data_IF_139339260014
#
_entry.id   IF_139339260014
#
_cell.length_a   1.000
_cell.length_b   1.000
_cell.length_c   1.000
_cell.angle_alpha   90.00
_cell.angle_beta   90.00
_cell.angle_gamma   90.00
#
_symmetry.space_group_name_H-M   'P 1'
#
loop_
_entity.id
_entity.type
_entity.pdbx_description
1 polymer ?
#
# COMPACT_ATOMS: atom_id res chain seq x y z
N UNK A 1 15.90 2.78 8.78
CA UNK A 1 15.41 1.76 9.91
C UNK A 1 14.12 1.54 9.03
N UNK A 2 13.65 0.15 8.41
CA UNK A 2 12.57 -0.36 8.38
C UNK A 2 12.18 -1.30 9.32
N UNK A 3 11.23 -0.80 9.96
CA UNK A 3 10.35 -1.85 11.13
C UNK A 3 9.59 -2.86 10.56
N UNK A 4 9.25 -3.05 9.41
CA UNK A 4 8.56 -4.02 8.68
C UNK A 4 8.93 -4.42 7.06
N UNK A 5 9.35 -5.70 6.85
CA UNK A 5 9.64 -6.27 5.69
C UNK A 5 8.70 -7.85 5.36
N UNK A 6 7.78 -8.16 5.73
CA UNK A 6 7.35 -9.12 5.25
C UNK A 6 7.18 -10.37 6.47
N UNK A 7 7.83 -9.94 7.75
CA UNK A 7 8.26 -10.66 8.27
C UNK A 7 7.62 -11.15 9.62
N UNK A 8 6.36 -10.56 9.66
CA UNK A 8 5.25 -11.09 10.63
C UNK A 8 5.41 -12.64 11.27
N UNK A 9 5.56 -12.02 12.72
CA UNK A 9 5.62 -13.31 14.28
C UNK A 9 4.82 -14.44 13.70
N UNK A 10 5.16 -15.68 13.49
CA UNK A 10 4.68 -16.85 12.58
C UNK A 10 3.11 -16.79 13.82
N UNK A 11 3.84 -16.91 15.77
CA UNK A 11 2.29 -16.83 16.55
C UNK A 11 1.42 -15.60 16.12
N UNK A 12 1.74 -14.98 15.67
CA UNK A 12 0.63 -13.44 15.47
C UNK A 12 0.07 -13.94 14.39
N UNK A 13 -0.06 -14.55 13.49
CA UNK A 13 -0.25 -15.21 12.44
C UNK A 13 -1.13 -16.37 12.74
N UNK A 14 -0.93 -17.58 13.27
CA UNK A 14 -1.58 -18.63 13.91
C UNK A 14 -2.23 -18.65 14.38
N UNK A 15 -2.00 -17.55 15.93
CA UNK A 15 -3.22 -17.63 16.71
C UNK A 15 -4.18 -16.45 16.96
N UNK A 16 -3.68 -15.58 15.83
CA UNK A 16 -4.19 -14.41 15.96
C UNK A 16 -4.73 -13.47 14.21
N UNK A 17 -4.59 -14.37 13.64
CA UNK A 17 -5.09 -13.82 11.84
C UNK A 17 -4.05 -12.87 11.21
N UNK A 18 -3.03 -12.74 12.18
CA UNK A 18 -2.24 -11.93 11.21
C UNK A 18 -2.61 -10.52 11.21
N UNK A 19 -2.34 -9.92 10.39
CA UNK A 19 -2.69 -8.36 10.03
C UNK A 19 -4.64 -8.26 9.61
N UNK A 20 -5.48 -9.61 9.74
CA UNK A 20 -6.89 -9.30 9.83
C UNK A 20 -7.38 -9.04 11.02
N UNK A 21 -6.53 -9.37 12.57
CA UNK A 21 -6.58 -8.76 13.77
C UNK A 21 -6.10 -7.49 14.19
N UNK A 22 -7.10 -6.61 14.58
CA UNK A 22 -6.51 -5.14 15.01
C UNK A 22 -5.40 -5.36 16.48
N UNK A 23 -5.88 -6.96 17.12
CA UNK A 23 -4.31 -6.99 17.87
C UNK A 23 -3.50 -7.21 17.66
N UNK A 24 -2.80 -7.28 16.34
CA UNK A 24 -1.90 -6.99 15.46
C UNK A 24 -1.45 -5.64 14.96
N UNK A 25 -2.49 -4.96 14.93
CA UNK A 25 -2.02 -3.24 14.77
C UNK A 25 -1.90 -2.34 16.03
N UNK A 26 -2.40 -3.03 17.45
CA UNK A 26 -1.50 -2.62 18.20
C UNK A 26 -0.26 -3.54 19.05
N UNK A 27 0.21 -4.54 18.64
CA UNK A 27 1.56 -5.16 19.09
C UNK A 27 2.29 -4.41 17.82
N UNK A 28 2.02 -4.28 16.53
CA UNK A 28 3.07 -3.47 15.96
C UNK A 28 3.47 -1.65 16.05
N UNK A 29 2.38 -1.33 16.68
CA UNK A 29 2.26 0.36 17.47
C UNK A 29 3.73 0.21 19.00
N UNK A 30 3.51 -1.05 19.70
CA UNK A 30 4.02 -1.34 20.71
C UNK A 30 5.44 -1.89 19.79
N UNK A 31 5.64 -2.18 19.33
CA UNK A 31 7.09 -2.72 18.81
C UNK A 31 7.75 -1.24 18.29
N UNK A 32 6.60 -0.59 17.03
CA UNK A 32 7.54 0.81 16.91
C UNK A 32 8.02 1.57 17.68
N UNK A 33 6.79 1.83 18.58
CA UNK A 33 7.71 2.55 20.12
C UNK A 33 8.78 2.13 20.79
N UNK A 34 8.69 1.07 20.66
CA UNK A 34 10.18 0.11 21.62
C UNK A 34 11.24 0.57 20.49
N UNK A 35 10.75 0.27 19.46
CA UNK A 35 12.50 0.51 18.45
C UNK A 35 12.86 2.27 18.05
N UNK A 36 11.83 2.94 18.66
CA UNK A 36 12.12 4.43 18.90
C UNK A 36 12.60 5.04 19.75
N UNK A 37 12.05 4.29 20.63
CA UNK A 37 12.93 4.52 22.57
C UNK A 37 14.17 3.86 22.50
N UNK A 38 14.72 2.91 21.78
CA UNK A 38 16.23 2.50 22.27
C UNK A 38 16.83 2.32 21.17
N UNK A 39 16.46 2.72 19.97
CA UNK A 39 17.21 3.01 18.92
C UNK A 39 17.30 4.48 18.13
N UNK A 40 16.64 5.49 18.60
CA UNK A 40 16.25 7.01 18.27
C UNK A 40 17.21 7.89 17.76
N UNK A 41 18.49 7.92 18.74
CA UNK A 41 19.40 8.22 19.22
C UNK A 41 20.91 7.88 17.83
N UNK A 42 20.26 6.48 17.50
CA UNK A 42 21.16 6.11 15.84
C UNK A 42 20.54 6.50 14.82
N UNK A 43 18.81 6.64 14.68
CA UNK A 43 18.68 6.23 13.39
C UNK A 43 17.86 7.66 12.98
N UNK A 44 17.80 8.85 12.32
CA UNK A 44 17.96 9.69 11.66
C UNK A 44 16.35 9.54 10.95
N UNK A 45 16.02 8.30 10.05
CA UNK A 45 14.73 8.12 9.25
C UNK A 45 14.39 6.70 9.29
N UNK A 46 13.11 6.52 9.40
CA UNK A 46 12.86 5.34 9.96
C UNK A 46 11.53 4.84 8.56
N UNK A 47 11.11 3.76 8.04
CA UNK A 47 10.15 3.48 7.45
C UNK A 47 9.24 2.59 8.26
N UNK A 48 8.02 2.43 8.08
CA UNK A 48 6.93 1.79 9.03
C UNK A 48 6.50 0.52 7.68
N UNK A 49 7.10 0.66 6.30
CA UNK A 49 6.37 -0.89 5.87
C UNK A 49 7.39 -0.83 4.70
N UNK A 50 7.91 -1.66 4.35
CA UNK A 50 8.38 -1.85 2.83
C UNK A 50 7.11 -2.45 1.79
N UNK A 51 6.67 -1.99 0.95
CA UNK A 51 5.57 -2.92 -0.04
C UNK A 51 4.65 -3.65 0.56
N UNK A 52 3.76 -2.50 1.15
CA UNK A 52 2.72 -3.49 2.04
C UNK A 52 1.81 -3.92 1.29
N UNK A 53 1.65 -3.66 0.13
CA UNK A 53 0.64 -4.32 -1.21
C UNK A 53 1.20 -5.45 -1.23
N UNK A 54 2.06 -6.29 -1.02
CA UNK A 54 2.91 -7.47 -1.38
C UNK A 54 2.10 -8.86 -0.70
N UNK A 55 2.17 -8.57 0.83
CA UNK A 55 1.53 -9.30 1.82
C UNK A 55 0.01 -9.78 1.20
N UNK A 56 -0.75 -8.73 0.95
CA UNK A 56 -2.22 -8.02 0.39
C UNK A 56 -2.17 -9.07 -0.87
N UNK A 57 -1.42 -9.08 -2.19
CA UNK A 57 -1.41 -9.53 -3.12
C UNK A 57 -0.92 -10.72 -3.23
N UNK A 58 -0.41 -11.07 -2.34
CA UNK A 58 0.48 -12.76 -2.58
C UNK A 58 -0.04 -13.92 -1.50
N UNK A 59 -0.72 -13.01 -0.59
CA UNK A 59 -1.12 -13.89 0.70
C UNK A 59 -2.69 -13.71 0.26
N UNK A 60 -2.93 -12.89 -0.19
CA UNK A 60 -4.42 -13.21 -0.24
C UNK A 60 -5.07 -13.40 -1.80
N UNK A 61 -4.64 -12.83 -2.72
CA UNK A 61 -4.98 -12.47 -4.15
C UNK A 61 -4.84 -13.61 -5.07
N UNK A 62 -3.57 -14.31 -4.84
CA UNK A 62 -2.55 -15.22 -5.71
C UNK A 62 -2.30 -16.33 -5.01
N UNK A 63 -2.53 -16.80 -3.44
CA UNK A 63 -2.04 -18.00 -2.78
C UNK A 63 -0.45 -18.62 -3.41
N UNK A 64 0.44 -17.46 -3.38
CA UNK A 64 1.67 -17.10 -3.15
C UNK A 64 2.59 -17.07 -1.96
N UNK A 65 1.84 -16.83 -1.34
CA UNK A 65 2.84 -16.14 0.24
C UNK A 65 1.78 -16.70 1.19
N UNK A 66 2.30 -16.96 2.32
CA UNK A 66 1.17 -17.20 3.44
C UNK A 66 0.61 -15.96 3.96
N UNK A 67 -0.63 -16.05 4.59
CA UNK A 67 -1.66 -17.56 4.76
C UNK A 67 -2.21 -18.47 3.68
N UNK A 68 -1.94 -18.08 2.55
CA UNK A 68 -2.26 -18.82 0.99
C UNK A 68 -4.24 -18.99 1.29
N UNK A 69 -4.64 -17.88 1.32
CA UNK A 69 -6.24 -17.35 1.92
C UNK A 69 -6.41 -16.49 0.49
N UNK A 70 -7.32 -17.45 -0.32
CA UNK A 70 -7.93 -16.33 -1.39
C UNK A 70 -9.58 -15.71 -1.25
N UNK A 71 -8.92 -14.60 -0.57
CA UNK A 71 -10.26 -14.12 -0.07
C UNK A 71 -9.90 -12.36 0.22
N UNK A 72 -10.72 -11.91 -0.92
CA UNK A 72 -10.79 -10.12 -1.58
C UNK A 72 -11.27 -9.63 0.28
N UNK A 73 -12.21 -9.71 0.87
CA UNK A 73 -12.40 -9.00 2.40
C UNK A 73 -11.66 -8.87 2.92
N UNK A 74 -10.97 -10.24 3.45
CA UNK A 74 -9.55 -10.58 4.12
C UNK A 74 -8.60 -9.69 3.54
N UNK A 75 -8.65 -9.74 2.13
CA UNK A 75 -7.05 -8.87 1.81
C UNK A 75 -7.63 -7.31 1.82
N UNK A 76 -8.62 -7.15 1.81
CA UNK A 76 -9.11 -5.55 1.96
C UNK A 76 -8.75 -5.11 3.67
N UNK A 77 -9.21 -6.19 4.61
CA UNK A 77 -8.78 -5.39 5.62
C UNK A 77 -7.58 -5.47 6.61
N UNK A 78 -6.56 -6.75 5.94
CA UNK A 78 -5.73 -6.12 6.12
C UNK A 78 -4.38 -5.37 5.02
N UNK A 79 -5.36 -5.29 4.13
CA UNK A 79 -4.53 -3.42 3.28
C UNK A 79 -5.03 -2.24 4.88
N UNK A 80 -6.59 -2.21 4.68
CA UNK A 80 -6.79 -1.65 5.94
C UNK A 80 -6.11 -1.07 7.41
N UNK A 81 -5.73 -2.61 8.08
CA UNK A 81 -4.91 -2.58 9.41
C UNK A 81 -3.64 -2.20 9.09
N UNK A 82 -3.09 -2.67 8.11
CA UNK A 82 -1.75 -2.16 7.99
C UNK A 82 -1.73 -0.54 7.65
N UNK A 83 -2.71 0.21 6.85
CA UNK A 83 -2.32 1.40 7.04
C UNK A 83 -2.71 1.58 8.66
N UNK A 84 -3.26 1.31 9.20
CA UNK A 84 -3.69 2.01 10.74
C UNK A 84 -2.42 2.08 11.66
N UNK A 85 -1.85 1.02 11.28
CA UNK A 85 -0.61 0.58 11.93
C UNK A 85 0.72 0.93 11.59
N UNK A 86 1.07 1.43 10.13
CA UNK A 86 1.37 2.64 9.90
C UNK A 86 1.24 3.93 10.35
N UNK A 87 -0.02 4.39 10.72
CA UNK A 87 -0.69 5.72 10.95
C UNK A 87 0.06 5.95 12.85
N UNK A 88 -0.31 4.55 13.13
CA UNK A 88 0.00 4.92 15.03
C UNK A 88 1.70 5.04 15.00
N UNK A 89 2.60 4.35 14.24
CA UNK A 89 4.09 3.99 14.04
C UNK A 89 4.12 5.55 13.68
N UNK A 90 3.60 6.38 12.68
CA UNK A 90 3.31 7.74 12.30
C UNK A 90 4.24 8.92 13.25
N UNK A 91 2.49 8.73 14.44
CA UNK A 91 2.17 9.53 15.34
C UNK A 91 3.41 8.94 16.25
N UNK A 92 3.72 7.65 16.69
CA UNK A 92 4.68 7.58 17.63
C UNK A 92 5.83 8.03 17.81
N UNK A 93 6.36 7.96 16.44
CA UNK A 93 7.17 8.66 16.09
C UNK A 93 7.86 10.00 16.04
N UNK A 94 7.00 10.94 15.64
CA UNK A 94 6.57 12.23 16.00
C UNK A 94 6.56 12.57 17.75
N UNK A 95 6.09 11.74 17.90
CA UNK A 95 5.48 12.02 19.26
C UNK A 95 6.82 11.62 20.28
N UNK A 96 8.20 10.73 20.30
CA UNK A 96 9.23 10.43 20.69
C UNK A 96 10.20 10.97 20.21
N UNK A 97 10.53 10.97 19.04
CA UNK A 97 11.38 11.27 18.20
C UNK A 97 11.16 12.50 17.24
N UNK A 98 11.46 13.93 18.02
CA UNK A 98 11.62 15.11 17.56
C UNK A 98 12.07 15.80 15.99
N UNK A 99 13.21 15.30 15.83
CA UNK A 99 14.19 15.31 15.01
C UNK A 99 14.16 14.50 13.71
N UNK A 100 13.84 13.01 14.02
CA UNK A 100 13.73 12.18 12.86
C UNK A 100 12.26 12.31 12.08
N UNK A 101 13.22 11.59 10.79
CA UNK A 101 11.44 11.41 9.85
C UNK A 101 10.99 9.91 9.61
N UNK A 102 9.67 9.84 9.14
CA UNK A 102 9.25 8.40 8.98
C UNK A 102 8.60 8.46 7.94
N UNK A 103 8.66 7.52 7.12
CA UNK A 103 8.16 7.48 5.59
C UNK A 103 7.79 5.65 5.39
N UNK A 104 6.97 5.62 3.96
CA UNK A 104 6.67 4.79 3.63
C UNK A 104 7.67 3.95 2.43
N UNK A 105 7.89 2.86 2.51
CA UNK A 105 7.85 2.49 1.00
C UNK A 105 7.39 1.71 0.03
N UNK A 106 6.64 1.82 -1.19
CA UNK A 106 5.56 1.44 -2.10
C UNK A 106 6.05 1.07 -3.15
N UNK A 107 5.58 0.08 -3.47
CA UNK A 107 5.83 -0.58 -4.92
C UNK A 107 4.81 -0.25 -5.38
N UNK A 108 4.99 1.39 -6.70
CA UNK A 108 4.48 2.25 -7.46
C UNK A 108 4.62 1.21 -8.69
N UNK A 109 3.41 0.34 -9.29
CA UNK A 109 3.77 0.00 -10.38
C UNK A 109 2.71 0.64 -11.39
N UNK A 110 2.95 1.38 -12.40
CA UNK A 110 2.25 2.32 -13.18
C UNK A 110 1.09 0.91 -14.02
N UNK A 111 -0.04 0.71 -14.59
CA UNK A 111 -1.23 0.03 -15.19
C UNK A 111 -1.32 0.76 -16.63
N UNK A 112 -1.08 0.47 -17.73
CA UNK A 112 -1.52 0.84 -18.99
C UNK A 112 -2.29 0.16 -19.15
N UNK A 113 -3.90 0.93 -20.28
CA UNK A 113 -4.34 -0.41 -20.30
C UNK A 113 -4.05 -1.01 -22.17
N UNK A 114 -4.19 -2.20 -21.91
CA UNK A 114 -3.67 -2.95 -23.44
C UNK A 114 -4.11 -2.26 -24.41
N UNK A 115 -5.30 -1.33 -24.50
CA UNK A 115 -6.01 -0.75 -25.81
C UNK A 115 -6.79 0.48 -25.28
N UNK A 116 -6.96 1.10 -26.13
CA UNK A 116 -8.03 2.13 -26.43
C UNK A 116 -9.32 1.62 -25.90
N UNK A 117 -10.05 0.30 -26.10
CA UNK A 117 -11.14 -0.46 -25.64
C UNK A 117 -11.33 0.43 -23.85
N UNK A 118 -12.96 0.75 -24.25
CA UNK A 118 -13.09 0.95 -22.75
C UNK A 118 -13.22 0.31 -21.55
N UNK A 119 -13.26 -0.93 -21.89
CA UNK A 119 -12.66 -2.07 -20.80
C UNK A 119 -11.67 -2.33 -20.33
N UNK A 120 -10.68 -2.05 -21.11
CA UNK A 120 -9.58 -2.09 -20.79
C UNK A 120 -8.92 -0.72 -20.33
N UNK A 121 -9.78 0.47 -20.26
CA UNK A 121 -9.37 1.58 -19.99
C UNK A 121 -9.71 1.72 -18.39
N UNK A 122 -10.59 0.78 -18.30
CA UNK A 122 -11.39 0.53 -16.86
C UNK A 122 -10.35 -0.23 -16.33
N UNK A 123 -10.48 -1.57 -16.78
CA UNK A 123 -9.23 -2.67 -15.92
C UNK A 123 -7.77 -1.46 -15.64
N UNK A 124 -7.44 -0.74 -16.30
CA UNK A 124 -6.26 -0.34 -16.00
C UNK A 124 -6.63 0.62 -14.70
N UNK A 125 -7.61 1.53 -14.53
CA UNK A 125 -8.28 2.51 -13.25
C UNK A 125 -8.59 1.25 -11.91
N UNK A 126 -8.78 0.54 -12.10
CA UNK A 126 -9.03 -0.11 -11.12
C UNK A 126 -7.89 -0.97 -11.17
N UNK A 127 -7.08 -1.13 -11.18
CA UNK A 127 -5.54 -2.17 -10.91
C UNK A 127 -4.75 -0.66 -10.54
N UNK A 128 -4.73 0.56 -11.10
CA UNK A 128 -4.06 1.42 -10.19
C UNK A 128 -4.93 2.29 -9.11
N UNK A 129 -6.02 1.72 -8.47
CA UNK A 129 -6.62 2.12 -7.76
C UNK A 129 -6.33 0.79 -6.31
N UNK A 130 -6.44 -0.44 -7.01
CA UNK A 130 -6.15 -1.54 -5.84
C UNK A 130 -4.18 -1.74 -5.43
N UNK A 131 -3.58 -1.44 -6.63
CA UNK A 131 -2.29 -1.55 -6.64
C UNK A 131 -1.56 -0.58 -5.82
N UNK A 132 -1.82 0.78 -6.27
CA UNK A 132 -1.16 1.82 -5.92
C UNK A 132 -1.99 2.71 -4.81
N UNK A 133 -2.95 2.98 -5.44
CA UNK A 133 -3.56 4.37 -4.64
C UNK A 133 -4.30 3.84 -3.47
N UNK A 134 -4.24 2.55 -3.36
CA UNK A 134 -4.70 2.13 -1.73
C UNK A 134 -4.09 2.32 -0.59
N UNK A 135 -3.03 2.19 -0.82
CA UNK A 135 -1.74 2.95 0.10
C UNK A 135 -0.72 4.40 0.13
N UNK A 136 -1.04 4.76 -1.74
CA UNK A 136 -0.53 6.06 -2.15
C UNK A 136 -1.27 7.00 -1.34
N UNK A 137 -2.43 7.19 -1.30
CA UNK A 137 -3.26 7.79 -0.95
C UNK A 137 -3.61 8.12 0.72
N UNK A 138 -3.53 7.04 1.02
CA UNK A 138 -3.83 7.43 2.60
C UNK A 138 -2.37 7.75 2.86
N UNK A 139 -1.19 7.31 2.57
CA UNK A 139 0.08 7.69 3.12
C UNK A 139 0.78 9.10 3.24
N UNK A 140 0.01 9.45 1.69
CA UNK A 140 0.65 11.00 1.64
C UNK A 140 -0.34 11.86 1.64
N UNK A 141 -1.84 11.69 1.65
CA UNK A 141 -2.64 12.64 1.26
C UNK A 141 -3.51 12.69 2.83
N UNK A 142 -3.87 11.55 3.58
CA UNK A 142 -4.22 10.98 4.44
C UNK A 142 -6.35 10.68 3.83
N UNK A 143 -6.31 10.72 2.99
CA UNK A 143 -7.67 10.50 2.63
C UNK A 143 -7.39 9.11 1.31
N UNK A 144 -8.56 8.15 1.90
CA UNK A 144 -8.78 7.01 0.69
C UNK A 144 -9.29 7.60 -0.97
N UNK A 145 -8.98 7.21 -1.90
CA UNK A 145 -9.95 7.65 -3.21
C UNK A 145 -11.01 7.45 -3.13
N UNK A 146 -12.01 8.13 -3.69
CA UNK A 146 -13.73 8.12 -3.20
C UNK A 146 -14.13 6.64 -4.33
N UNK A 147 -13.62 6.70 -5.69
CA UNK A 147 -13.89 5.59 -6.47
C UNK A 147 -13.80 3.99 -5.99
N UNK A 148 -12.51 4.39 -5.08
CA UNK A 148 -11.94 3.02 -4.30
C UNK A 148 -13.07 2.44 -3.55
N UNK A 149 -13.72 3.30 -2.32
CA UNK A 149 -14.14 3.14 -1.56
C UNK A 149 -15.63 2.96 -1.58
N UNK A 150 -16.07 3.54 -2.71
CA UNK A 150 -17.39 3.42 -3.79
C UNK A 150 -17.15 1.94 -4.16
N UNK A 151 -16.23 1.46 -5.10
CA UNK A 151 -16.29 0.41 -5.32
C UNK A 151 -16.27 -0.59 -4.28
N UNK A 152 -15.49 -1.14 -3.43
CA UNK A 152 -15.13 -1.73 -2.16
C UNK A 152 -16.96 -1.93 -1.65
N UNK A 153 -17.57 -0.51 -1.46
CA UNK A 153 -19.06 -0.67 -1.38
C UNK A 153 -19.67 -1.44 -1.98
N UNK A 154 -19.93 -1.51 -3.56
CA UNK A 154 -20.50 -1.98 -4.27
C UNK A 154 -20.34 -3.39 -3.72
N UNK A 155 -18.98 -3.78 -3.48
CA UNK A 155 -18.77 -5.54 -3.59
C UNK A 155 -18.94 -5.81 -1.76
N UNK A 156 -19.90 -4.81 -1.26
CA UNK A 156 -19.45 -5.19 0.63
C UNK A 156 -18.76 -5.47 0.99
N UNK A 157 -17.32 -5.14 0.89
CA UNK A 157 -16.15 -5.68 1.82
C UNK A 157 -15.41 -4.38 2.09
N UNK A 158 -16.28 -3.32 2.05
CA UNK A 158 -15.88 -2.26 2.94
C UNK A 158 -15.53 -2.56 4.45
N UNK A 159 -14.16 -2.32 5.13
CA UNK A 159 -13.75 -2.62 6.40
C UNK A 159 -14.74 -1.50 7.39
N UNK A 160 -15.64 -1.81 8.00
CA UNK A 160 -15.62 -1.22 9.57
C UNK A 160 -14.69 -0.47 9.79
N UNK A 161 -14.81 1.10 9.73
CA UNK A 161 -13.89 2.23 9.94
C UNK A 161 -14.74 3.09 11.64
N UNK A 162 -13.69 3.77 12.63
CA UNK A 162 -14.66 4.34 13.48
C UNK A 162 -13.84 5.76 12.56
N UNK A 163 -14.30 6.67 13.60
CA UNK A 163 -13.89 8.37 13.18
C UNK A 163 -12.74 8.62 13.65
N UNK A 164 -12.34 7.86 14.87
CA UNK A 164 -10.83 8.05 15.46
C UNK A 164 -9.98 7.58 14.41
N UNK A 165 -10.34 6.33 13.86
CA UNK A 165 -9.15 5.65 12.52
C UNK A 165 -9.09 6.34 11.55
N UNK A 166 -10.66 7.14 10.99
CA UNK A 166 -10.24 8.29 10.24
C UNK A 166 -9.71 9.07 10.07
N UNK A 167 -9.76 9.98 11.51
CA UNK A 167 -8.85 11.36 11.23
C UNK A 167 -7.46 10.66 11.86
N UNK A 168 -7.10 9.41 12.40
CA UNK A 168 -5.90 9.22 12.60
C UNK A 168 -4.89 9.09 11.38
N UNK A 169 -5.79 8.32 10.26
CA UNK A 169 -5.51 7.86 8.95
C UNK A 169 -5.24 10.03 8.43
N UNK A 170 -6.00 10.43 8.62
CA UNK A 170 -5.42 12.18 7.62
C UNK A 170 -4.80 12.60 8.24
N UNK A 171 -4.59 12.56 9.83
CA UNK A 171 -3.30 13.41 10.54
C UNK A 171 -2.21 13.04 11.06
N UNK A 172 -2.08 11.98 10.90
CA UNK A 172 -0.72 11.29 10.33
C UNK A 172 0.00 10.75 9.34
N UNK A 173 -0.07 11.78 8.27
CA UNK A 173 0.81 11.43 7.25
C UNK A 173 2.52 11.35 6.90
N UNK A 174 2.87 10.51 6.43
CA UNK A 174 4.04 10.66 6.09
C UNK A 174 4.96 11.38 5.75
N UNK A 175 6.42 11.80 6.73
CA UNK A 175 7.52 12.50 6.11
C UNK A 175 7.74 12.43 4.32
N UNK A 176 7.60 11.26 4.37
CA UNK A 176 8.62 11.07 2.84
C UNK A 176 8.04 9.90 2.09
N UNK A 177 8.41 9.48 1.20
CA UNK A 177 8.02 8.47 0.02
C UNK A 177 9.21 7.85 -0.10
N UNK A 178 9.14 6.25 -0.12
CA UNK A 178 10.20 5.53 -0.68
C UNK A 178 9.53 4.86 -1.97
N UNK A 179 10.12 4.70 -3.50
CA UNK A 179 9.60 4.07 -4.42
C UNK A 179 10.01 3.07 -4.79
N UNK A 180 9.38 1.81 -4.75
CA UNK A 180 10.24 0.53 -5.25
C UNK A 180 9.57 0.44 -6.61
N UNK A 181 10.41 0.60 -8.06
CA UNK A 181 9.55 0.44 -9.25
C UNK A 181 10.44 -0.69 -9.85
N UNK A 182 9.97 -1.59 -10.77
CA UNK A 182 10.30 -2.72 -11.67
C UNK A 182 10.01 -2.46 -13.09
N UNK A 183 9.21 -2.56 -13.33
CA UNK A 183 8.30 -2.33 -14.45
C UNK A 183 6.63 -1.72 -14.88
N UNK A 184 6.95 -1.51 -16.15
CA UNK A 184 5.17 -0.92 -16.11
C UNK A 184 4.29 -2.32 -16.65
N UNK A 185 2.84 -2.01 -16.34
CA UNK A 185 1.50 -3.36 -16.51
C UNK A 185 1.25 -3.02 -17.59
N UNK A 186 1.05 -4.02 -18.40
CA UNK A 186 -0.51 -4.02 -19.29
C UNK A 186 -1.34 -4.66 -18.84
N UNK A 187 -2.24 -4.01 -18.60
CA UNK A 187 -3.85 -4.50 -18.16
C UNK A 187 -5.00 -4.51 -18.87
N UNK A 188 -5.71 -5.49 -18.65
CA UNK A 188 -6.88 -5.73 -19.50
C UNK A 188 -7.89 -6.43 -18.88
N UNK A 189 -9.64 -7.01 -19.04
CA UNK A 189 -10.30 -7.05 -18.16
C UNK A 189 -9.70 -8.80 -18.19
N UNK A 190 -9.99 -9.65 -17.22
CA UNK A 190 -10.02 -10.96 -17.39
C UNK A 190 -10.66 -11.74 -18.17
N UNK A 191 -10.17 -12.59 -19.16
CA UNK A 191 -10.96 -13.21 -20.12
C UNK A 191 -11.90 -14.32 -18.83
N UNK A 192 -11.08 -14.98 -18.30
CA UNK A 192 -12.15 -16.18 -17.24
C UNK A 192 -11.48 -15.85 -15.69
N UNK A 193 -12.42 -15.63 -14.90
CA UNK A 193 -12.64 -15.39 -13.82
C UNK A 193 -12.11 -16.58 -12.89
N UNK A 194 -10.41 -16.61 -12.56
CA UNK A 194 -9.84 -17.76 -11.53
C UNK A 194 -10.37 -17.95 -10.65
N UNK A 195 -11.31 -17.39 -9.71
CA UNK A 195 -11.78 -17.80 -8.43
C UNK A 195 -13.12 -16.85 -8.54
N UNK A 196 -14.70 -17.78 -9.26
CA UNK A 196 -15.95 -16.92 -9.33
C UNK A 196 -16.47 -16.38 -8.65
N UNK A 197 -16.05 -16.66 -7.02
CA UNK A 197 -16.78 -17.01 -5.57
C UNK A 197 -15.84 -14.93 -5.20
N UNK A 198 -15.07 -14.83 -5.95
CA UNK A 198 -14.90 -13.31 -5.44
C UNK A 198 -15.40 -12.38 -6.37
N UNK A 199 -16.65 -11.47 -6.53
CA UNK A 199 -16.35 -10.30 -7.58
C UNK A 199 -15.00 -9.00 -7.87
N UNK A 200 -15.03 -9.34 -6.54
CA UNK A 200 -13.46 -7.85 -6.71
C UNK A 200 -12.43 -8.79 -7.32
N UNK A 201 -12.25 -10.15 -7.27
CA UNK A 201 -11.20 -10.99 -8.19
C UNK A 201 -11.29 -11.33 -9.41
N UNK A 202 -12.32 -11.15 -9.96
CA UNK A 202 -12.60 -11.51 -11.22
C UNK A 202 -12.27 -9.65 -11.66
N UNK A 203 -12.58 -8.73 -11.57
CA UNK A 203 -12.77 -7.35 -11.41
C UNK A 203 -10.58 -7.15 -11.67
N UNK A 204 -9.90 -7.62 -10.75
CA UNK A 204 -8.70 -7.35 -10.51
C UNK A 204 -7.77 -8.63 -10.60
N UNK A 205 -8.13 -9.32 -11.14
CA UNK A 205 -7.25 -10.38 -12.12
C UNK A 205 -6.84 -10.16 -13.55
N UNK A 206 -6.15 -9.17 -13.96
CA UNK A 206 -5.72 -8.73 -14.69
C UNK A 206 -5.10 -10.01 -15.54
N UNK A 207 -5.06 -10.10 -16.43
CA UNK A 207 -4.00 -11.04 -17.39
C UNK A 207 -2.86 -9.94 -17.12
N UNK A 208 -1.87 -10.00 -16.31
CA UNK A 208 -0.61 -9.28 -16.32
C UNK A 208 0.37 -9.68 -17.30
N UNK A 209 0.11 -9.29 -18.72
CA UNK A 209 1.41 -9.02 -19.85
C UNK A 209 2.46 -8.51 -18.97
N UNK A 210 3.25 -8.73 -18.82
CA UNK A 210 4.73 -8.11 -18.58
C UNK A 210 5.54 -7.51 -19.77
N UNK A 211 5.27 -6.46 -19.75
CA UNK A 211 6.30 -5.70 -21.29
C UNK A 211 7.53 -5.91 -20.74
N UNK A 212 8.00 -6.26 -21.42
CA UNK A 212 9.47 -6.27 -21.23
C UNK A 212 10.66 -5.35 -21.23
N UNK A 213 10.59 -4.41 -20.28
CA UNK A 213 11.15 -2.71 -20.39
C UNK A 213 12.57 -3.11 -19.37
N UNK A 214 13.58 -2.98 -19.49
CA UNK A 214 14.86 -2.87 -18.62
C UNK A 214 14.69 -3.24 -17.21
N UNK A 215 15.17 -4.08 -16.63
CA UNK A 215 15.67 -4.18 -15.29
C UNK A 215 16.28 -3.06 -14.98
N UNK A 216 15.64 -2.53 -13.67
CA UNK A 216 16.88 -1.17 -13.15
C UNK A 216 15.48 -1.39 -11.90
N UNK A 217 16.38 -1.61 -10.85
CA UNK A 217 15.76 -1.15 -9.43
C UNK A 217 16.04 0.23 -9.19
N UNK A 218 15.61 1.38 -9.01
CA UNK A 218 15.81 2.71 -8.63
C UNK A 218 14.80 2.88 -7.34
N UNK A 219 15.78 3.07 -5.80
CA UNK A 219 14.92 3.95 -5.05
C UNK A 219 15.01 5.10 -5.35
N UNK A 220 14.01 5.37 -4.39
CA UNK A 220 13.80 7.08 -5.08
C UNK A 220 12.80 7.91 -3.92
N UNK A 221 13.47 8.59 -3.49
CA UNK A 221 13.47 9.31 -2.05
C UNK A 221 12.74 10.45 -2.38
N UNK A 222 11.32 11.06 -2.66
CA UNK A 222 11.21 12.27 -2.52
C UNK A 222 10.67 12.71 -1.10
N UNK A 223 10.15 14.06 -1.20
CA UNK A 223 9.81 15.24 -0.27
C UNK A 223 8.41 15.44 -0.25
N UNK A 224 7.66 15.12 0.19
CA UNK A 224 6.06 15.62 -0.26
C UNK A 224 5.84 16.94 0.56
N UNK A 225 5.43 17.55 0.12
CA UNK A 225 4.85 19.15 -0.58
C UNK A 225 3.51 19.49 -0.23
N UNK A 226 3.23 20.26 -0.09
CA UNK A 226 1.36 20.45 0.27
C UNK A 226 1.10 21.07 -1.41
N UNK A 227 2.13 20.72 -2.23
CA UNK A 227 1.41 21.08 -3.65
C UNK A 227 1.65 20.43 -4.65
N UNK A 228 1.77 19.04 -4.49
CA UNK A 228 2.42 17.82 -5.23
C UNK A 228 3.43 17.21 -5.07
N UNK A 229 3.69 16.26 -5.41
CA UNK A 229 5.15 15.05 -5.00
C UNK A 229 5.53 14.97 -6.48
N UNK A 230 6.70 15.61 -6.14
CA UNK A 230 8.18 14.56 -6.78
C UNK A 230 9.00 13.73 -6.96
N UNK A 231 8.96 13.30 -7.59
CA UNK A 231 9.73 11.78 -8.07
C UNK A 231 10.91 12.02 -8.61
N UNK A 232 12.18 12.17 -7.56
CA UNK A 232 13.43 12.54 -8.76
C UNK A 232 14.19 11.52 -8.86
N UNK A 233 14.71 11.09 -9.79
CA UNK A 233 15.43 9.90 -9.91
C UNK A 233 17.07 10.43 -10.77
N UNK A 234 17.80 10.27 -9.65
CA UNK A 234 19.71 10.45 -10.67
C UNK A 234 19.98 9.84 -11.71
N UNK A 235 19.13 8.93 -12.73
CA UNK A 235 19.63 8.34 -13.55
C UNK A 235 18.53 8.11 -14.64
N UNK A 236 17.52 9.14 -15.00
CA UNK A 236 17.32 9.40 -16.41
C UNK A 236 16.45 10.72 -16.04
N UNK A 237 16.13 11.98 -17.47
CA UNK A 237 15.51 12.50 -17.17
C UNK A 237 14.12 12.68 -17.83
N UNK A 238 13.14 12.06 -16.43
CA UNK A 238 11.65 12.01 -16.76
C UNK A 238 10.96 12.29 -15.10
N UNK A 239 10.63 13.65 -15.38
CA UNK A 239 9.96 14.50 -14.41
C UNK A 239 8.96 13.61 -14.30
N UNK A 240 8.46 12.93 -13.72
CA UNK A 240 6.89 12.66 -13.41
C UNK A 240 6.08 13.33 -12.51
N UNK A 241 5.28 13.98 -12.98
CA UNK A 241 4.62 15.10 -11.96
C UNK A 241 3.33 14.30 -12.08
N UNK A 242 2.71 14.06 -10.49
CA UNK A 242 1.88 13.23 -10.26
C UNK A 242 0.78 14.95 -9.97
N UNK A 243 0.16 15.38 -11.08
CA UNK A 243 -0.60 16.51 -10.95
C UNK A 243 -1.81 16.22 -9.99
N UNK A 244 -2.69 16.28 -9.04
CA UNK A 244 -3.99 16.52 -8.37
C UNK A 244 -4.71 17.04 -9.59
N UNK A 245 -5.61 16.28 -10.91
CA UNK A 245 -6.29 16.60 -11.03
C UNK A 245 -8.00 16.96 -10.59
N UNK A 246 -8.29 17.90 -10.38
CA UNK A 246 -9.10 18.27 -9.60
C UNK A 246 -10.70 17.56 -10.21
#
# INVERSE_FOLDING_TARGET
MNLYHFDLPFALQEDGDGWENKATVSAYEDYARFCFETYGDLVDQWITFNEPIVPVEFGYFYDAHYPHKVDAEAAVKVAYNTQLASRLAVKACHEILLNSKIGIVLNLIPGYPRSRHPADIKAARIADLVQAQSFLAPSVLGTYPLELVEILLEYGILPAATEEELELIRDNTVDFLGVNYYQPLRVMPPRFAKHPDSPLLQSISTNLMSCQVAKSIHIVVGKSTSKGFMISSKTSRKIMAISSGC
#
